data_IF_978460363258
#
_entry.id   IF_978460363258
#
_cell.length_a   1.000
_cell.length_b   1.000
_cell.length_c   1.000
_cell.angle_alpha   90.00
_cell.angle_beta   90.00
_cell.angle_gamma   90.00
#
_symmetry.space_group_name_H-M   'P 1'
#
loop_
_entity.id
_entity.type
_entity.pdbx_description
1 polymer ?
#
# COMPACT_ATOMS: atom_id res chain seq x y z
N UNK A 1 -24.48 0.35 1.67
CA UNK A 1 -23.33 1.00 0.71
C UNK A 1 -23.04 2.37 1.57
N UNK A 2 -21.99 2.97 1.55
CA UNK A 2 -21.29 3.78 2.40
C UNK A 2 -20.95 5.01 2.10
N UNK A 3 -21.19 6.06 2.15
CA UNK A 3 -20.44 6.87 1.59
C UNK A 3 -19.15 8.29 2.48
N UNK A 4 -17.92 8.06 1.73
CA UNK A 4 -17.05 8.59 2.36
C UNK A 4 -16.25 10.19 2.05
N UNK A 5 -16.62 10.85 2.77
CA UNK A 5 -15.78 12.40 2.30
C UNK A 5 -14.09 12.38 2.40
N UNK A 6 -12.95 11.82 1.51
CA UNK A 6 -11.70 11.90 1.69
C UNK A 6 -11.63 13.37 1.86
N UNK A 7 -10.65 14.17 2.76
CA UNK A 7 -10.14 15.36 2.55
C UNK A 7 -8.20 15.18 3.12
N UNK A 8 -7.70 15.57 2.15
CA UNK A 8 -6.41 15.62 2.63
C UNK A 8 -5.37 16.40 1.77
N UNK A 9 -4.84 17.36 2.79
CA UNK A 9 -4.26 18.32 2.78
C UNK A 9 -2.43 18.66 3.24
N UNK A 10 -1.91 18.92 2.75
CA UNK A 10 -0.42 18.81 3.21
C UNK A 10 0.14 20.10 2.79
N UNK A 11 0.81 20.93 3.61
CA UNK A 11 1.39 22.31 3.79
C UNK A 11 2.77 22.03 3.81
N UNK A 12 3.73 22.43 3.19
CA UNK A 12 5.45 23.05 3.21
C UNK A 12 5.09 24.21 3.50
N UNK A 13 6.09 24.59 4.19
CA UNK A 13 6.65 26.15 4.52
C UNK A 13 7.86 26.12 4.43
N UNK A 14 8.97 27.00 3.48
CA UNK A 14 9.91 27.15 3.64
C UNK A 14 10.57 28.24 4.18
N UNK A 15 11.73 28.66 4.87
CA UNK A 15 12.27 29.54 5.27
C UNK A 15 12.63 30.32 4.28
N UNK A 16 12.78 29.96 2.58
CA UNK A 16 13.23 31.12 1.76
C UNK A 16 12.14 30.52 1.05
N UNK A 17 11.74 31.63 -0.26
CA UNK A 17 11.23 31.16 -1.49
C UNK A 17 12.63 30.42 -2.24
N UNK A 18 11.55 28.84 -2.30
CA UNK A 18 12.46 28.23 -3.37
C UNK A 18 11.87 27.86 -4.54
N UNK A 19 12.74 27.50 -5.59
CA UNK A 19 12.08 27.24 -6.92
C UNK A 19 11.81 25.47 -6.38
N UNK A 20 10.63 25.44 -6.67
CA UNK A 20 9.55 23.81 -7.06
C UNK A 20 10.25 23.28 -7.99
N UNK A 21 10.62 21.91 -8.19
CA UNK A 21 10.52 20.95 -9.55
C UNK A 21 9.47 20.49 -9.47
N UNK A 22 9.39 19.56 -10.50
CA UNK A 22 8.12 18.87 -11.16
C UNK A 22 7.63 17.61 -9.52
N UNK A 23 6.17 18.27 -9.57
CA UNK A 23 5.62 17.17 -8.41
C UNK A 23 4.77 16.35 -9.16
N UNK A 24 5.19 14.90 -8.82
CA UNK A 24 4.00 14.06 -8.88
C UNK A 24 3.23 13.51 -8.02
N UNK A 25 1.77 13.96 -8.07
CA UNK A 25 0.85 13.49 -7.06
C UNK A 25 0.17 12.44 -7.53
N UNK A 26 -0.23 11.24 -6.51
CA UNK A 26 -1.19 10.05 -6.74
C UNK A 26 -2.08 9.56 -5.48
N UNK A 27 -3.26 11.61 -5.34
CA UNK A 27 -3.91 11.26 -4.36
C UNK A 27 -5.29 10.91 -4.94
N UNK A 28 -5.43 10.66 -5.93
CA UNK A 28 -6.63 10.26 -6.65
C UNK A 28 -7.18 8.69 -6.22
N UNK A 29 -8.37 8.16 -5.40
CA UNK A 29 -8.91 7.46 -5.20
C UNK A 29 -9.01 6.06 -6.62
N UNK A 30 -8.85 5.42 -6.48
CA UNK A 30 -8.69 4.24 -7.30
C UNK A 30 -9.99 3.92 -7.24
N UNK A 31 -10.42 3.79 -8.17
CA UNK A 31 -12.20 3.00 -8.62
C UNK A 31 -11.62 1.35 -8.70
N UNK A 32 -12.79 0.12 -8.24
CA UNK A 32 -12.53 -1.18 -8.26
C UNK A 32 -14.04 -1.82 -8.06
N UNK A 33 -14.16 -2.78 -8.07
CA UNK A 33 -15.09 -3.71 -7.57
C UNK A 33 -16.04 -3.25 -6.69
N UNK A 34 -15.23 -2.55 -5.42
CA UNK A 34 -15.96 -2.66 -4.11
C UNK A 34 -15.88 -0.68 -4.02
N UNK A 35 -15.46 0.32 -4.77
CA UNK A 35 -14.88 1.34 -4.34
C UNK A 35 -15.42 1.94 -5.44
N UNK A 36 -16.18 3.17 -5.75
CA UNK A 36 -16.93 4.13 -6.89
C UNK A 36 -16.39 5.15 -6.24
N UNK A 37 -15.41 6.17 -7.37
CA UNK A 37 -15.71 7.47 -6.76
C UNK A 37 -16.46 8.07 -7.35
N UNK A 38 -17.42 9.31 -6.69
CA UNK A 38 -18.02 10.02 -7.17
C UNK A 38 -18.03 11.27 -7.47
N UNK A 39 -17.01 12.11 -6.52
CA UNK A 39 -16.09 12.95 -7.34
C UNK A 39 -14.95 13.36 -6.91
N UNK A 40 -13.74 13.65 -7.55
CA UNK A 40 -12.52 14.26 -6.85
C UNK A 40 -11.98 15.66 -7.14
N UNK A 41 -11.41 16.36 -6.67
CA UNK A 41 -10.62 17.74 -6.81
C UNK A 41 -9.18 17.82 -6.22
N UNK A 42 -8.25 18.21 -7.18
CA UNK A 42 -6.80 18.29 -6.51
C UNK A 42 -6.77 19.91 -6.67
N UNK A 43 -6.35 20.52 -5.64
CA UNK A 43 -5.95 22.15 -5.90
C UNK A 43 -4.34 22.86 -5.19
N UNK A 44 -3.57 23.21 -5.88
CA UNK A 44 -2.49 22.95 -5.53
C UNK A 44 -1.93 24.89 -5.57
N UNK A 45 -1.22 25.54 -4.49
CA UNK A 45 -1.00 26.75 -4.04
C UNK A 45 0.59 26.65 -3.86
N UNK A 46 1.16 27.16 -4.64
CA UNK A 46 0.98 28.09 -5.73
C UNK A 46 0.49 28.06 -6.71
N UNK A 47 -0.35 28.75 -7.73
CA UNK A 47 -1.44 28.14 -8.59
C UNK A 47 0.28 28.07 -9.98
N UNK A 48 -0.31 26.80 -10.49
CA UNK A 48 1.11 25.59 -11.46
C UNK A 48 -0.29 24.84 -12.45
N UNK A 49 0.41 24.58 -13.14
CA UNK A 49 0.02 23.53 -14.35
C UNK A 49 0.24 22.20 -13.75
N UNK A 50 -1.04 21.91 -14.22
CA UNK A 50 -1.01 20.11 -14.20
C UNK A 50 -1.77 19.36 -15.29
N UNK A 51 -0.97 18.57 -15.14
CA UNK A 51 -1.25 17.70 -16.35
C UNK A 51 -1.55 16.08 -15.65
N UNK A 52 -2.49 15.01 -16.40
CA UNK A 52 -2.66 13.69 -15.56
C UNK A 52 -2.40 12.60 -16.57
N UNK A 53 -1.93 11.86 -15.96
CA UNK A 53 -1.81 10.91 -16.72
C UNK A 53 -1.96 9.21 -16.17
N UNK A 54 -2.14 8.40 -17.15
CA UNK A 54 -2.11 7.35 -15.79
C UNK A 54 -0.67 6.15 -15.56
N UNK A 55 0.02 5.53 -15.06
CA UNK A 55 1.36 4.91 -14.86
C UNK A 55 1.19 3.78 -15.34
N UNK A 56 2.07 2.74 -15.27
CA UNK A 56 1.67 1.20 -15.79
C UNK A 56 0.97 0.51 -14.63
N UNK A 57 1.14 0.88 -13.73
CA UNK A 57 -0.35 0.29 -12.99
C UNK A 57 -1.44 1.09 -12.75
N UNK A 58 -1.65 1.62 -13.73
CA UNK A 58 -3.23 2.63 -13.74
C UNK A 58 -3.17 3.12 -12.85
N UNK A 59 -2.61 3.91 -12.02
CA UNK A 59 -2.37 4.90 -11.01
C UNK A 59 -2.94 6.24 -11.97
N UNK A 60 -3.74 6.43 -11.63
CA UNK A 60 -4.07 8.42 -11.48
C UNK A 60 -2.88 9.64 -10.94
N UNK A 61 -1.87 9.84 -12.36
CA UNK A 61 -0.94 10.81 -11.42
C UNK A 61 -0.89 12.14 -12.35
N UNK A 62 -1.46 13.21 -11.45
CA UNK A 62 -1.19 14.00 -11.81
C UNK A 62 0.42 14.81 -11.26
N UNK A 63 1.00 15.36 -12.48
CA UNK A 63 2.18 15.84 -12.61
C UNK A 63 1.69 17.63 -12.56
N UNK A 64 2.33 18.20 -11.61
CA UNK A 64 2.35 19.68 -11.26
C UNK A 64 3.61 20.14 -11.35
N UNK A 65 3.66 21.61 -12.52
CA UNK A 65 4.79 22.31 -12.66
C UNK A 65 4.60 23.45 -12.18
N UNK A 66 5.79 24.25 -11.59
CA UNK A 66 5.77 25.59 -10.85
C UNK A 66 6.64 26.64 -11.44
N UNK A 67 6.04 27.70 -12.27
CA UNK A 67 7.02 28.67 -12.71
C UNK A 67 7.62 29.28 -11.83
N UNK A 68 7.16 30.20 -10.41
CA UNK A 68 7.70 30.74 -9.75
C UNK A 68 8.26 30.07 -8.39
N UNK A 69 9.34 30.80 -7.99
CA UNK A 69 9.90 30.80 -6.41
C UNK A 69 8.45 30.78 -5.28
N UNK A 70 8.26 30.08 -4.44
CA UNK A 70 7.72 30.30 -3.20
C UNK A 70 7.97 29.68 -1.87
N UNK A 71 7.77 30.45 -1.01
CA UNK A 71 7.55 30.05 0.41
C UNK A 71 7.05 29.13 0.47
N UNK A 72 5.95 28.77 0.11
CA UNK A 72 4.88 27.70 0.83
C UNK A 72 4.55 26.95 -0.16
N UNK A 73 4.11 25.52 -0.41
CA UNK A 73 3.48 24.49 -1.04
C UNK A 73 2.10 23.82 -0.24
N UNK A 74 1.13 24.27 -0.83
CA UNK A 74 0.05 23.06 -0.02
C UNK A 74 -0.63 22.90 -0.84
N UNK A 75 -0.70 21.92 -1.05
CA UNK A 75 -1.25 20.53 -2.08
C UNK A 75 -2.69 20.01 -0.99
N UNK A 76 -4.11 20.42 -1.87
CA UNK A 76 -5.78 20.02 -1.04
C UNK A 76 -6.09 18.75 -1.76
N UNK A 77 -6.44 17.47 -1.38
CA UNK A 77 -7.37 16.90 -2.31
C UNK A 77 -8.48 16.29 -1.53
N UNK A 78 -9.58 16.79 -2.33
CA UNK A 78 -10.96 16.15 -2.13
C UNK A 78 -11.38 15.16 -2.78
N UNK A 79 -12.37 13.96 -2.49
CA UNK A 79 -12.86 13.15 -2.98
C UNK A 79 -14.21 12.95 -2.19
N UNK A 80 -15.27 12.31 -2.89
CA UNK A 80 -16.05 11.53 -2.53
C UNK A 80 -16.04 10.27 -3.09
N UNK A 81 -16.41 9.04 -2.21
CA UNK A 81 -16.71 7.74 -2.77
C UNK A 81 -17.24 7.09 -2.03
N UNK A 82 -18.25 6.10 -2.70
CA UNK A 82 -18.89 5.10 -2.39
C UNK A 82 -18.90 3.81 -1.98
N UNK A 83 -18.72 2.95 -1.10
CA UNK A 83 -17.95 1.87 -0.78
C UNK A 83 -19.42 0.69 -0.43
N UNK A 84 -19.20 -0.12 -2.09
CA UNK A 84 -19.75 -1.58 -1.72
C UNK A 84 -19.14 -2.62 -1.25
N UNK A 85 -18.05 -2.74 -0.47
CA UNK A 85 -17.00 -3.49 -0.29
C UNK A 85 -18.36 -4.30 0.92
N UNK A 86 -17.99 -5.72 0.81
CA UNK A 86 -18.53 -6.38 2.32
C UNK A 86 -17.69 -6.53 3.08
N UNK A 87 -18.62 -6.60 4.27
CA UNK A 87 -17.40 -6.42 5.77
C UNK A 87 -16.38 -8.16 5.66
N UNK A 88 -16.57 -9.09 5.29
CA UNK A 88 -16.14 -9.89 5.07
C UNK A 88 -15.77 -10.58 3.26
N UNK A 89 -14.84 -10.07 2.73
CA UNK A 89 -14.60 -10.77 1.55
C UNK A 89 -14.51 -11.73 1.15
N UNK A 90 -15.15 -12.34 0.83
CA UNK A 90 -15.47 -13.64 -0.08
C UNK A 90 -14.63 -14.26 -1.53
N UNK A 91 -13.47 -14.60 -1.89
CA UNK A 91 -13.05 -14.85 -2.98
C UNK A 91 -12.65 -16.42 -2.91
N UNK A 92 -12.52 -17.10 -3.84
CA UNK A 92 -11.85 -18.62 -4.08
C UNK A 92 -10.36 -18.66 -4.36
N UNK A 93 -9.77 -19.28 -3.92
CA UNK A 93 -8.29 -20.08 -4.90
C UNK A 93 -8.60 -20.92 -5.42
N UNK A 94 -7.78 -20.59 -6.44
CA UNK A 94 -7.43 -21.83 -7.39
C UNK A 94 -6.73 -22.91 -6.58
N UNK A 95 -7.72 -24.07 -7.19
CA UNK A 95 -7.20 -25.72 -6.42
C UNK A 95 -5.46 -25.96 -6.58
N UNK A 96 -5.16 -25.33 -7.10
CA UNK A 96 -3.88 -25.46 -7.41
C UNK A 96 -2.93 -24.25 -6.22
N UNK A 97 -3.30 -23.29 -6.09
CA UNK A 97 -2.91 -22.11 -4.80
C UNK A 97 -3.38 -22.59 -3.52
N UNK A 98 -4.19 -23.62 -3.04
CA UNK A 98 -4.83 -23.27 -1.74
C UNK A 98 -3.56 -23.60 -0.56
N UNK A 99 -2.57 -24.97 -1.56
CA UNK A 99 -1.06 -24.93 -0.82
C UNK A 99 -0.20 -24.83 -1.60
N UNK A 100 0.74 -24.63 -0.37
CA UNK A 100 1.97 -24.09 -0.43
C UNK A 100 2.89 -24.72 -0.01
N UNK A 101 4.21 -24.75 -1.29
CA UNK A 101 4.28 -24.08 -2.50
C UNK A 101 3.47 -24.49 -3.88
N UNK A 102 3.02 -23.29 -4.22
CA UNK A 102 2.38 -23.73 -5.66
C UNK A 102 3.19 -22.94 -6.55
N UNK A 103 3.22 -23.11 -7.94
CA UNK A 103 3.57 -21.92 -9.01
C UNK A 103 2.26 -21.15 -9.80
N UNK A 104 3.13 -20.29 -10.43
CA UNK A 104 1.71 -19.56 -11.37
C UNK A 104 2.08 -19.94 -12.15
N UNK A 105 0.97 -19.51 -13.60
CA UNK A 105 0.88 -19.89 -14.77
C UNK A 105 1.91 -19.50 -15.59
N UNK A 106 2.52 -19.70 -16.77
CA UNK A 106 3.24 -19.18 -17.66
C UNK A 106 3.06 -17.44 -17.86
N UNK A 107 1.56 -16.89 -18.19
CA UNK A 107 0.64 -15.66 -17.94
C UNK A 107 1.02 -15.26 -16.62
N UNK A 108 -0.03 -15.53 -15.91
CA UNK A 108 0.58 -14.93 -14.65
C UNK A 108 1.74 -14.28 -13.88
N UNK A 109 2.77 -15.48 -14.19
CA UNK A 109 4.37 -15.41 -14.58
C UNK A 109 4.80 -14.12 -15.09
N UNK A 110 4.07 -14.19 -16.28
CA UNK A 110 4.65 -12.98 -17.01
C UNK A 110 3.68 -11.43 -16.45
N UNK A 111 2.79 -11.74 -16.46
CA UNK A 111 2.19 -10.48 -16.04
C UNK A 111 2.67 -9.96 -14.49
N UNK A 112 2.67 -10.77 -13.22
CA UNK A 112 3.45 -10.28 -12.40
C UNK A 112 4.93 -9.53 -12.68
N UNK A 113 5.31 -9.60 -13.28
CA UNK A 113 6.96 -9.48 -13.55
C UNK A 113 7.67 -9.35 -12.26
N UNK A 114 8.03 -7.64 -12.33
CA UNK A 114 8.83 -7.59 -10.95
C UNK A 114 8.04 -7.51 -9.69
N UNK A 115 7.01 -7.68 -9.49
CA UNK A 115 6.26 -7.62 -8.72
C UNK A 115 6.12 -9.21 -8.00
N UNK A 116 6.44 -10.28 -8.81
CA UNK A 116 7.05 -11.84 -8.29
C UNK A 116 8.32 -11.84 -8.05
N UNK A 117 9.20 -10.71 -8.14
CA UNK A 117 10.79 -10.69 -7.53
C UNK A 117 11.35 -9.62 -6.28
N UNK A 118 11.93 -10.30 -5.56
CA UNK A 118 12.51 -9.31 -4.72
C UNK A 118 13.18 -8.19 -5.03
N UNK A 119 12.55 -6.79 -4.40
CA UNK A 119 13.39 -5.73 -4.80
C UNK A 119 14.50 -5.27 -3.86
N UNK A 120 14.42 -5.78 -2.52
CA UNK A 120 15.70 -5.50 -1.71
C UNK A 120 16.66 -6.65 -1.47
N UNK A 121 17.43 -5.95 -1.72
CA UNK A 121 19.08 -6.88 -1.46
C UNK A 121 19.09 -7.53 -0.15
N UNK A 122 19.26 -8.70 -0.34
CA UNK A 122 19.61 -9.75 0.80
C UNK A 122 20.54 -10.70 0.33
N UNK A 123 21.61 -10.60 0.53
CA UNK A 123 22.98 -11.14 -0.06
C UNK A 123 22.65 -12.53 1.38
N UNK A 124 22.64 -12.21 2.22
CA UNK A 124 22.29 -13.27 3.20
C UNK A 124 21.14 -14.09 3.58
N UNK A 125 20.13 -14.19 3.08
CA UNK A 125 19.16 -14.69 2.90
C UNK A 125 18.88 -14.74 4.23
N UNK A 126 18.70 -13.75 5.31
CA UNK A 126 17.91 -13.27 6.75
C UNK A 126 16.76 -13.57 6.36
N UNK A 127 15.87 -12.70 4.91
CA UNK A 127 14.31 -12.36 4.83
C UNK A 127 13.96 -13.65 4.59
N UNK A 128 14.70 -14.24 3.81
CA UNK A 128 14.04 -15.80 3.04
C UNK A 128 13.66 -16.50 4.05
N UNK A 129 14.73 -16.53 4.98
CA UNK A 129 14.94 -17.28 5.98
C UNK A 129 13.86 -17.00 7.23
N UNK A 130 13.30 -15.77 7.36
CA UNK A 130 12.66 -14.89 8.52
C UNK A 130 11.27 -15.70 7.97
N UNK A 131 11.17 -15.82 6.67
CA UNK A 131 9.73 -15.90 6.27
C UNK A 131 9.33 -17.49 5.79
N UNK A 132 10.21 -17.87 5.80
CA UNK A 132 10.35 -19.54 5.59
C UNK A 132 9.81 -20.22 7.05
N UNK A 133 10.51 -19.29 8.12
CA UNK A 133 10.23 -19.85 9.36
C UNK A 133 8.07 -20.07 9.90
N UNK A 134 7.91 -19.01 8.86
CA UNK A 134 6.05 -19.77 8.69
C UNK A 134 5.61 -20.61 8.14
N UNK A 135 6.54 -21.27 7.40
CA UNK A 135 5.94 -23.03 6.42
C UNK A 135 6.01 -23.39 7.35
N UNK A 136 4.96 -24.72 7.61
CA UNK A 136 4.78 -25.58 8.48
C UNK A 136 4.86 -26.88 7.92
N UNK A 137 5.91 -27.32 6.77
CA UNK A 137 6.02 -27.99 5.79
C UNK A 137 5.56 -28.29 4.36
N UNK A 138 5.64 -29.26 4.04
CA UNK A 138 5.16 -29.14 2.35
C UNK A 138 3.83 -29.29 2.07
N UNK A 139 2.53 -28.94 3.20
CA UNK A 139 1.38 -29.02 2.42
C UNK A 139 1.05 -27.97 3.36
N UNK A 140 1.70 -26.45 3.83
CA UNK A 140 1.05 -25.37 4.32
C UNK A 140 -0.25 -24.71 3.98
N UNK A 141 -1.08 -24.67 4.39
CA UNK A 141 -1.87 -23.91 3.54
C UNK A 141 -1.77 -22.30 3.81
N UNK A 142 -2.18 -22.26 2.15
CA UNK A 142 -1.54 -20.44 1.82
C UNK A 142 -2.30 -19.43 2.08
N UNK A 143 -3.58 -19.30 2.37
CA UNK A 143 -4.00 -18.31 3.16
C UNK A 143 -3.34 -17.85 4.97
N UNK A 144 -3.24 -19.54 5.38
CA UNK A 144 -2.79 -19.59 6.63
C UNK A 144 -1.46 -18.81 6.91
N UNK A 145 -0.47 -18.75 6.12
CA UNK A 145 0.77 -18.84 5.79
C UNK A 145 0.77 -17.18 6.16
N UNK A 146 0.01 -17.04 4.88
CA UNK A 146 -0.07 -15.15 4.53
C UNK A 146 -0.46 -14.61 5.77
N UNK A 147 -1.23 -14.98 6.44
CA UNK A 147 -2.00 -14.66 8.05
C UNK A 147 -0.72 -14.69 9.18
N UNK A 148 -0.27 -15.64 9.02
CA UNK A 148 0.61 -15.60 10.22
C UNK A 148 1.88 -15.19 10.08
N UNK A 149 2.64 -14.71 8.53
CA UNK A 149 3.36 -13.92 8.13
C UNK A 149 3.12 -12.34 8.77
N UNK A 150 1.64 -12.33 8.28
CA UNK A 150 1.04 -10.74 9.03
C UNK A 150 0.96 -10.78 10.45
N UNK A 151 0.24 -11.63 10.83
CA UNK A 151 0.66 -11.38 12.86
C UNK A 151 2.30 -11.48 13.33
N UNK A 152 3.33 -12.23 12.76
CA UNK A 152 4.34 -11.87 12.59
C UNK A 152 5.39 -10.86 12.60
N UNK A 153 4.94 -10.65 11.42
CA UNK A 153 4.93 -8.65 11.83
C UNK A 153 4.37 -7.42 13.00
N UNK A 154 3.00 -7.59 12.93
CA UNK A 154 2.57 -7.19 13.72
C UNK A 154 2.63 -7.31 15.05
N UNK A 155 3.12 -8.70 15.35
CA UNK A 155 3.85 -9.25 17.31
C UNK A 155 4.98 -8.60 17.37
N UNK A 156 5.72 -8.99 16.36
CA UNK A 156 7.45 -9.22 16.45
C UNK A 156 7.74 -7.91 16.42
N UNK A 157 7.24 -6.77 15.54
CA UNK A 157 7.94 -5.77 15.47
C UNK A 157 6.96 -4.65 16.14
N UNK A 158 7.72 -3.53 16.42
CA UNK A 158 6.90 -2.50 17.54
C UNK A 158 6.71 -1.50 16.40
N UNK A 159 5.01 -1.06 15.88
CA UNK A 159 4.71 -0.05 15.47
C UNK A 159 5.09 1.27 15.93
N UNK A 160 5.84 2.49 14.97
CA UNK A 160 6.45 3.13 15.25
C UNK A 160 5.95 4.45 14.42
N UNK A 161 4.80 5.45 14.21
CA UNK A 161 4.91 6.63 13.59
C UNK A 161 6.43 7.26 12.84
N UNK A 162 6.41 7.58 11.76
CA UNK A 162 7.70 8.38 11.67
C UNK A 162 7.67 9.32 10.01
N UNK A 163 7.91 10.36 10.55
CA UNK A 163 8.10 11.19 9.52
C UNK A 163 9.10 11.37 8.43
N UNK A 164 9.82 10.76 8.85
CA UNK A 164 11.15 10.72 7.61
C UNK A 164 10.56 10.09 6.44
N UNK A 165 11.39 10.76 5.45
CA UNK A 165 11.16 10.19 4.09
C UNK A 165 11.77 8.79 3.79
N UNK A 166 10.70 8.26 2.51
CA UNK A 166 10.67 6.93 2.34
C UNK A 166 10.41 5.90 3.56
N UNK A 167 10.95 4.46 2.88
CA UNK A 167 10.68 3.18 3.56
C UNK A 167 12.40 2.62 4.09
N UNK A 168 12.12 2.02 5.52
CA UNK A 168 13.44 1.29 5.80
C UNK A 168 12.86 -0.32 4.81
N UNK A 169 14.74 -0.55 4.88
CA UNK A 169 14.63 -2.14 4.33
C UNK A 169 13.78 -2.77 4.93
N UNK A 170 13.55 -4.42 4.29
CA UNK A 170 13.02 -5.17 5.65
C UNK A 170 14.26 -5.41 6.76
N UNK A 171 15.76 -5.54 6.37
CA UNK A 171 16.30 -6.00 7.39
C UNK A 171 16.43 -4.96 8.59
N UNK A 172 16.17 -4.05 7.98
CA UNK A 172 16.48 -2.45 8.80
C UNK A 172 15.24 -2.36 10.13
N UNK A 173 14.75 -3.14 9.31
CA UNK A 173 12.91 -2.96 10.17
C UNK A 173 12.99 -4.23 11.27
N UNK A 174 13.57 -5.48 10.88
CA UNK A 174 14.36 -6.42 11.37
C UNK A 174 14.63 -6.12 12.37
N UNK A 175 16.41 -5.68 11.68
CA UNK A 175 16.91 -5.10 12.99
C UNK A 175 16.28 -4.17 14.05
N UNK A 176 15.75 -2.98 13.99
CA UNK A 176 15.41 -2.31 14.41
C UNK A 176 14.41 -2.84 15.78
N UNK A 177 13.57 -4.11 15.02
CA UNK A 177 12.37 -4.47 15.79
C UNK A 177 11.07 -3.26 16.03
N UNK A 178 11.47 -2.44 14.98
CA UNK A 178 10.12 -1.12 15.12
C UNK A 178 10.05 -0.59 13.81
N UNK A 179 8.87 -0.06 13.47
CA UNK A 179 8.74 0.49 11.86
C UNK A 179 7.40 1.26 11.86
N UNK A 180 7.15 1.90 10.83
CA UNK A 180 5.44 2.87 11.11
C UNK A 180 4.95 1.65 9.29
N UNK A 181 3.78 2.10 9.25
CA UNK A 181 2.87 1.11 8.00
C UNK A 181 3.51 0.98 6.83
N UNK A 182 4.62 1.87 6.72
CA UNK A 182 5.14 1.79 5.36
C UNK A 182 6.18 1.03 5.33
N UNK A 183 7.06 1.15 5.83
CA UNK A 183 7.72 -0.13 6.79
C UNK A 183 7.27 -1.61 6.66
N UNK A 184 6.33 -1.85 7.92
CA UNK A 184 5.27 -3.30 7.59
C UNK A 184 5.30 -3.87 6.16
N UNK A 185 4.25 -2.52 5.49
CA UNK A 185 4.26 -2.97 4.09
C UNK A 185 5.42 -3.74 3.25
N UNK A 186 6.43 -3.13 3.58
CA UNK A 186 7.72 -3.76 2.75
C UNK A 186 8.17 -4.81 3.15
N UNK A 187 8.11 -4.92 4.41
CA UNK A 187 9.15 -5.91 5.27
C UNK A 187 8.08 -6.79 4.59
N UNK A 188 6.74 -7.28 4.70
CA UNK A 188 5.67 -8.65 4.27
C UNK A 188 5.82 -8.46 2.79
N UNK A 189 5.99 -7.76 2.27
CA UNK A 189 5.51 -7.86 0.77
C UNK A 189 7.02 -8.53 -0.05
N UNK A 190 8.42 -8.10 0.47
CA UNK A 190 9.50 -8.19 0.39
C UNK A 190 9.26 -10.15 0.54
N UNK A 191 9.14 -9.96 2.33
CA UNK A 191 9.12 -11.74 2.63
C UNK A 191 8.23 -12.29 1.82
N UNK A 192 6.59 -12.01 1.21
CA UNK A 192 6.37 -12.65 0.40
C UNK A 192 6.63 -12.92 -0.85
N UNK A 193 7.42 -12.16 -1.51
CA UNK A 193 8.46 -12.34 -2.68
C UNK A 193 9.23 -12.93 -2.61
N UNK A 194 9.92 -13.42 -1.82
CA UNK A 194 10.95 -14.29 -1.33
C UNK A 194 10.72 -15.63 -1.16
N UNK A 195 9.32 -15.63 -0.57
CA UNK A 195 8.67 -17.00 -0.70
C UNK A 195 8.45 -17.44 -2.44
N UNK A 196 8.05 -16.56 -3.36
CA UNK A 196 7.63 -16.88 -4.50
C UNK A 196 5.98 -16.05 -5.03
N UNK A 197 5.81 -15.35 -3.92
CA UNK A 197 4.51 -14.62 -4.08
C UNK A 197 5.03 -13.59 -4.83
N UNK A 198 3.54 -13.35 -5.97
CA UNK A 198 3.47 -11.69 -6.44
C UNK A 198 2.72 -10.67 -5.20
N UNK A 199 3.87 -9.74 -4.82
CA UNK A 199 3.27 -8.72 -3.93
C UNK A 199 3.23 -7.19 -3.97
N UNK A 200 2.38 -6.77 -3.80
CA UNK A 200 2.51 -5.04 -4.50
C UNK A 200 2.02 -4.03 -3.01
N UNK A 201 2.58 -2.99 -3.17
CA UNK A 201 2.48 -2.40 -2.04
C UNK A 201 1.73 -1.05 -2.40
N UNK A 202 0.20 -0.79 -1.47
CA UNK A 202 -0.60 0.34 -1.70
C UNK A 202 -0.66 1.36 -0.89
N UNK A 203 -0.71 2.08 -1.21
CA UNK A 203 -1.00 3.61 -0.42
C UNK A 203 -2.24 4.20 -0.51
N UNK A 204 -2.74 4.69 0.85
CA UNK A 204 -4.49 5.17 0.85
C UNK A 204 -4.82 5.54 2.21
N UNK A 205 -5.81 5.53 1.71
CA UNK A 205 -6.76 5.80 3.11
C UNK A 205 -7.38 4.76 4.11
N UNK A 206 -6.87 4.79 5.34
CA UNK A 206 -7.76 4.07 6.52
C UNK A 206 -9.04 4.72 6.99
N UNK A 207 -9.91 3.92 6.84
CA UNK A 207 -11.31 4.45 7.15
C UNK A 207 -11.48 3.18 8.52
N UNK A 208 -11.99 3.63 9.49
CA UNK A 208 -11.88 2.82 11.00
C UNK A 208 -13.46 3.22 11.21
N UNK A 209 -14.63 2.46 10.88
CA UNK A 209 -16.30 3.03 11.40
C UNK A 209 -16.33 3.38 13.07
N UNK A 210 -15.92 2.58 13.83
CA UNK A 210 -15.87 2.07 15.06
C UNK A 210 -15.07 3.38 15.90
N UNK A 211 -13.77 3.77 15.25
CA UNK A 211 -12.88 4.89 15.77
C UNK A 211 -13.43 6.39 16.28
N UNK A 212 -13.88 6.90 17.98
CA UNK A 212 -14.20 8.05 17.63
C UNK A 212 -13.69 9.25 17.01
N UNK A 213 -12.48 9.05 16.31
CA UNK A 213 -11.94 9.51 15.50
C UNK A 213 -12.99 9.54 14.14
N UNK A 214 -13.11 8.69 14.03
CA UNK A 214 -14.24 8.75 12.59
C UNK A 214 -15.55 10.02 12.57
N UNK A 215 -16.46 10.74 14.01
CA UNK A 215 -16.98 11.57 14.04
C UNK A 215 -16.26 12.68 13.70
N UNK A 216 -15.30 12.73 13.65
CA UNK A 216 -14.45 14.12 13.43
C UNK A 216 -13.12 14.36 11.90
N UNK A 217 -13.41 12.79 11.06
CA UNK A 217 -12.99 12.83 9.98
C UNK A 217 -11.55 12.63 9.83
N UNK A 218 -10.71 12.47 11.04
CA UNK A 218 -9.68 12.12 11.03
C UNK A 218 -9.29 10.71 10.41
N UNK A 219 -9.17 10.14 9.58
CA UNK A 219 -8.85 9.44 8.48
C UNK A 219 -7.38 9.68 8.28
N UNK A 220 -6.68 8.76 8.59
CA UNK A 220 -5.01 8.40 8.13
C UNK A 220 -4.73 8.05 6.98
N UNK A 221 -4.26 8.63 6.42
CA UNK A 221 -2.58 8.22 5.16
C UNK A 221 -2.14 6.74 5.74
N UNK A 222 -2.34 5.55 4.78
CA UNK A 222 -1.83 4.22 5.35
C UNK A 222 -1.16 3.60 4.06
N UNK A 223 -0.88 2.52 4.49
CA UNK A 223 0.23 1.83 3.71
C UNK A 223 -0.08 0.28 4.03
N UNK A 224 -0.60 -0.68 2.90
CA UNK A 224 -0.24 -2.26 2.94
C UNK A 224 0.21 -2.94 1.96
N UNK A 225 0.03 -4.23 2.19
CA UNK A 225 0.09 -5.02 0.76
C UNK A 225 -0.70 -5.80 0.44
N UNK A 226 -0.73 -6.22 -0.99
CA UNK A 226 -1.03 -7.12 -1.53
C UNK A 226 -0.52 -8.20 -2.15
N UNK A 227 -1.44 -9.34 -2.25
CA UNK A 227 -0.75 -11.00 -2.02
C UNK A 227 -1.78 -11.08 -3.69
N UNK A 228 -1.07 -11.19 -5.10
CA UNK A 228 -1.59 -12.25 -5.97
C UNK A 228 -1.82 -13.34 -5.63
N UNK A 229 -3.00 -14.30 -5.97
CA UNK A 229 -3.50 -15.65 -5.69
C UNK A 229 -4.32 -16.04 -6.43
N UNK A 230 -3.76 -17.03 -7.14
CA UNK A 230 -4.62 -17.50 -8.35
C UNK A 230 -6.23 -18.12 -8.24
N UNK A 231 -6.98 -17.60 -9.23
CA UNK A 231 -8.33 -17.48 -8.58
C UNK A 231 -8.92 -15.97 -8.02
N UNK A 232 -8.60 -16.02 -6.56
CA UNK A 232 -9.00 -15.28 -6.08
C UNK A 232 -8.06 -13.04 -6.53
N UNK A 233 -7.35 -13.29 -7.35
CA UNK A 233 -6.68 -12.10 -7.77
C UNK A 233 -6.02 -11.65 -6.65
N UNK A 234 -6.09 -10.15 -6.15
CA UNK A 234 -4.93 -9.48 -5.29
C UNK A 234 -5.88 -9.26 -4.32
N UNK A 235 -5.30 -9.77 -3.18
CA UNK A 235 -6.19 -10.27 -1.86
C UNK A 235 -4.88 -9.29 -0.83
N UNK A 236 -5.78 -8.19 -0.36
CA UNK A 236 -5.38 -7.42 0.43
C UNK A 236 -4.95 -8.22 2.24
N UNK A 237 -3.39 -7.36 2.36
CA UNK A 237 -3.00 -7.94 3.82
C UNK A 237 -2.13 -6.71 4.34
N UNK A 238 -2.48 -6.38 5.57
CA UNK A 238 -2.37 -5.02 6.32
C UNK A 238 -1.54 -6.03 7.75
N UNK A 239 -0.79 -5.56 7.65
CA UNK A 239 0.60 -5.99 8.97
C UNK A 239 0.25 -5.20 9.69
N UNK A 240 -0.27 -3.81 9.82
CA UNK A 240 -0.31 -2.77 10.94
C UNK A 240 -1.45 -3.30 11.27
N UNK A 241 -2.44 -3.75 10.63
CA UNK A 241 -4.20 -3.82 11.55
C UNK A 241 -4.44 -5.00 10.44
N UNK A 242 -4.18 -6.18 11.84
CA UNK A 242 -4.40 -7.69 10.80
C UNK A 242 -6.11 -7.92 11.29
N UNK A 243 -6.66 -7.06 11.91
CA UNK A 243 -7.65 -7.24 12.08
C UNK A 243 -8.68 -6.28 10.81
N UNK A 244 -10.18 -6.58 10.69
CA UNK A 244 -10.62 -6.31 9.12
C UNK A 244 -10.84 -4.75 9.46
N UNK A 245 -10.10 -3.93 8.64
CA UNK A 245 -10.63 -2.21 8.22
C UNK A 245 -10.70 -1.79 6.95
N UNK A 246 -11.52 -1.11 6.61
CA UNK A 246 -12.00 -0.52 5.43
C UNK A 246 -10.88 0.13 4.56
N UNK A 247 -10.37 -0.37 3.93
CA UNK A 247 -8.75 0.26 3.16
C UNK A 247 -9.47 1.02 1.65
N UNK A 248 -9.04 2.21 1.69
CA UNK A 248 -9.26 3.06 0.04
C UNK A 248 -8.25 3.18 -0.29
N UNK A 249 -7.76 2.51 -1.65
CA UNK A 249 -6.45 2.66 -2.00
C UNK A 249 -6.26 3.87 -3.14
N UNK A 250 -5.52 4.77 -3.13
CA UNK A 250 -5.02 5.77 -3.92
C UNK A 250 -4.04 5.29 -5.14
N UNK A 251 -3.14 4.75 -3.98
CA UNK A 251 -2.00 4.49 -5.86
C UNK A 251 -1.62 3.05 -5.42
N UNK A 252 -0.73 2.07 -6.52
CA UNK A 252 -0.34 1.40 -5.36
C UNK A 252 1.57 1.27 -6.33
N UNK A 253 2.43 0.62 -5.87
CA UNK A 253 3.92 0.50 -6.18
C UNK A 253 4.49 -0.55 -5.73
N UNK A 254 5.91 -0.99 -6.64
CA UNK A 254 6.54 -1.77 -6.64
C UNK A 254 6.82 -1.56 -5.21
N UNK A 255 8.04 -0.75 -4.97
CA UNK A 255 8.80 -0.57 -3.25
C UNK A 255 9.04 0.71 -2.94
N UNK A 256 8.60 1.97 -4.22
CA UNK A 256 8.59 3.52 -3.61
C UNK A 256 7.09 3.72 -3.13
N UNK A 257 7.41 4.75 -1.94
CA UNK A 257 6.40 4.89 -1.10
C UNK A 257 7.04 6.49 -0.25
#
# INVERSE_FOLDING_TARGET
MTVLNIHHKTTYRYREAVQLGPHRLMLRPRESRDVRLLSTTLEVTPAASLTWANDVFGNAVATVQFQNPTAMLAIESRAVVELAASAWPVFDIAASAIRYPFSYSADEKTDLGPLAVPQCFDQSGRLAQWARGFVRGSETDTLALLKDMVAGVATGINYQSREQEGTQSPLQTLDRGWGSCRDFAVLFAEAARSLGFGARIISGYLFNPDSAAAVNGAGSTHAWAEIFLPGAGWVTFDPTNPVSYTHLRAHETVLDL
#
